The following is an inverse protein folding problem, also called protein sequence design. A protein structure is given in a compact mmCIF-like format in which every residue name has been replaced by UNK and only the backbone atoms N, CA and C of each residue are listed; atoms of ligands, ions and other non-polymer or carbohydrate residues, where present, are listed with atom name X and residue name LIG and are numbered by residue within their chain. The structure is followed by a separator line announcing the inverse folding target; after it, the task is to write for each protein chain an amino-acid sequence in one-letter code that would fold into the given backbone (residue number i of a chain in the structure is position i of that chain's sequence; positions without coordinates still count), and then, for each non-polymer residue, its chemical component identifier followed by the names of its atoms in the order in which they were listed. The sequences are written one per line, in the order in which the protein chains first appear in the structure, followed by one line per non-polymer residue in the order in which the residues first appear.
data_IF_199175902292
#
_entry.id   IF_199175902292
#
_cell.length_a   1.000
_cell.length_b   1.000
_cell.length_c   1.000
_cell.angle_alpha   90.00
_cell.angle_beta   90.00
_cell.angle_gamma   90.00
#
_symmetry.space_group_name_H-M   'P 1'
#
loop_
_entity.id
_entity.type
_entity.pdbx_description
1 polymer ?
#
# COMPACT_ATOMS: atom_id res chain seq x y z
N UNK A 1 -4.40 -50.83 67.59
CA UNK A 1 -4.61 -49.75 67.74
C UNK A 1 -3.47 -49.54 66.73
N UNK A 2 -3.76 -49.08 65.45
CA UNK A 2 -2.82 -48.71 64.82
C UNK A 2 -3.01 -47.18 63.71
N UNK A 3 -2.46 -45.87 64.41
CA UNK A 3 -2.91 -45.10 63.37
C UNK A 3 -2.49 -45.18 62.30
N UNK A 4 -3.50 -44.56 61.22
CA UNK A 4 -3.66 -44.98 59.47
C UNK A 4 -3.18 -43.09 59.45
N UNK A 5 -1.95 -42.56 59.07
CA UNK A 5 -1.98 -41.49 58.47
C UNK A 5 -2.26 -41.50 56.94
N UNK A 6 -3.15 -40.63 56.32
CA UNK A 6 -3.68 -40.21 55.04
C UNK A 6 -2.93 -39.21 54.83
N UNK A 7 -2.19 -39.08 53.76
CA UNK A 7 -0.92 -38.04 52.95
C UNK A 7 -2.28 -37.67 51.94
N UNK A 8 -2.36 -36.09 51.84
CA UNK A 8 -2.70 -36.10 50.70
C UNK A 8 -1.84 -34.68 50.03
N UNK A 9 -2.14 -35.59 48.81
CA UNK A 9 -0.92 -35.11 48.06
C UNK A 9 -1.44 -34.09 47.17
N UNK A 10 -1.51 -32.40 47.49
CA UNK A 10 -1.74 -31.69 46.76
C UNK A 10 -1.53 -31.41 44.88
N UNK A 11 -2.09 -31.55 44.19
CA UNK A 11 -1.54 -31.28 42.81
C UNK A 11 -1.90 -29.97 42.21
N UNK A 12 -0.60 -29.33 42.62
CA UNK A 12 -0.68 -28.01 41.89
C UNK A 12 -0.88 -28.39 40.29
N UNK A 13 -1.73 -27.91 39.69
CA UNK A 13 -1.99 -27.57 38.41
C UNK A 13 -1.82 -26.30 37.85
N UNK A 14 -0.29 -26.83 37.27
CA UNK A 14 0.35 -25.22 36.72
C UNK A 14 0.04 -25.03 35.35
N UNK A 15 -1.17 -23.68 34.97
CA UNK A 15 -1.60 -23.75 34.39
C UNK A 15 -0.72 -22.61 33.34
N UNK A 16 -0.40 -23.22 32.50
CA UNK A 16 0.68 -22.51 31.10
C UNK A 16 -0.47 -21.79 30.56
N UNK A 17 -0.57 -20.92 31.04
CA UNK A 17 -0.98 -19.78 29.91
C UNK A 17 -0.30 -19.24 28.93
N UNK A 18 -0.89 -19.52 27.78
CA UNK A 18 0.15 -19.31 26.26
C UNK A 18 -0.34 -18.48 26.05
N UNK A 19 0.79 -17.14 26.50
CA UNK A 19 0.19 -16.17 25.73
C UNK A 19 0.41 -15.86 24.12
N UNK A 20 -1.13 -15.89 23.28
CA UNK A 20 -0.70 -15.40 21.89
C UNK A 20 -0.21 -13.65 21.42
N UNK A 21 1.08 -14.15 21.74
CA UNK A 21 1.49 -13.20 20.95
C UNK A 21 1.01 -12.64 19.66
N UNK A 22 -0.36 -11.84 19.47
CA UNK A 22 0.24 -10.81 18.46
C UNK A 22 1.01 -10.35 17.48
N UNK A 23 1.35 -11.12 16.56
CA UNK A 23 2.94 -10.38 15.82
C UNK A 23 2.26 -8.88 15.66
N UNK A 24 2.71 -8.06 16.63
CA UNK A 24 3.15 -6.57 16.01
C UNK A 24 3.60 -6.53 14.81
N UNK A 25 2.51 -5.60 14.06
CA UNK A 25 3.60 -5.49 12.58
C UNK A 25 4.53 -4.81 13.08
N UNK A 26 5.79 -4.85 12.73
CA UNK A 26 6.87 -4.40 12.89
C UNK A 26 7.07 -3.97 11.79
N UNK A 27 7.09 -2.59 11.88
CA UNK A 27 8.04 -1.86 10.11
C UNK A 27 8.81 -2.47 9.98
N UNK A 28 8.96 -2.84 8.38
CA UNK A 28 10.25 -2.93 8.30
C UNK A 28 11.66 -2.22 8.30
N UNK A 29 12.63 -2.46 8.74
CA UNK A 29 13.42 -1.58 9.07
C UNK A 29 13.72 -0.30 7.84
N UNK A 30 14.17 0.68 8.82
CA UNK A 30 14.46 2.07 8.10
C UNK A 30 15.11 1.60 7.04
N UNK A 31 14.97 0.93 5.83
CA UNK A 31 15.29 1.13 4.78
C UNK A 31 15.95 2.39 3.96
N UNK A 32 16.83 2.31 3.28
CA UNK A 32 17.45 3.75 2.13
C UNK A 32 16.43 3.36 0.86
N UNK A 33 14.98 3.01 1.35
CA UNK A 33 14.16 3.09 -0.24
C UNK A 33 14.22 4.06 -1.12
N UNK A 34 14.52 5.79 -0.28
CA UNK A 34 14.06 6.66 -0.87
C UNK A 34 13.07 7.55 -0.71
N UNK A 35 12.10 7.28 0.27
CA UNK A 35 10.76 7.26 0.82
C UNK A 35 11.25 8.72 1.72
N UNK A 36 10.57 9.72 1.54
CA UNK A 36 10.11 11.31 2.05
C UNK A 36 9.44 11.20 3.47
N UNK A 37 8.08 10.07 3.23
CA UNK A 37 7.09 9.89 3.67
C UNK A 37 7.48 8.48 4.58
N UNK A 38 6.91 8.36 5.85
CA UNK A 38 7.06 6.69 6.40
C UNK A 38 5.53 6.35 6.70
N UNK A 39 5.11 5.10 7.14
CA UNK A 39 3.92 4.29 7.36
C UNK A 39 3.31 5.28 9.17
N UNK A 40 2.35 5.60 9.17
CA UNK A 40 1.78 6.20 10.26
C UNK A 40 1.96 8.24 10.14
N UNK A 41 2.51 8.30 8.68
CA UNK A 41 2.20 10.01 8.34
C UNK A 41 0.88 10.10 7.78
N UNK A 42 0.30 11.57 7.78
CA UNK A 42 -0.18 11.88 7.01
C UNK A 42 0.14 12.20 5.66
N UNK A 43 -0.58 11.29 4.61
CA UNK A 43 -0.16 11.60 2.95
C UNK A 43 -0.15 13.04 2.74
N UNK A 44 1.01 13.61 1.92
CA UNK A 44 0.87 15.43 1.79
C UNK A 44 -0.12 14.89 0.26
N UNK A 45 -1.22 16.10 0.66
CA UNK A 45 -2.21 16.05 -0.19
C UNK A 45 -2.65 17.56 -1.13
N UNK A 46 -1.45 18.44 -0.76
CA UNK A 46 -1.55 19.74 -1.24
C UNK A 46 -0.99 19.68 -2.98
N UNK A 47 -1.73 19.02 -3.79
CA UNK A 47 -1.67 18.75 -4.83
C UNK A 47 -2.81 18.48 -5.88
N UNK A 48 -3.24 18.24 -7.17
CA UNK A 48 -4.08 18.14 -7.82
C UNK A 48 -3.88 16.94 -8.55
N UNK A 49 -4.21 15.87 -8.88
CA UNK A 49 -4.17 14.53 -10.03
C UNK A 49 -4.97 14.79 -10.65
N UNK A 50 -4.48 15.20 -12.25
CA UNK A 50 -5.12 15.34 -13.01
C UNK A 50 -4.54 14.16 -13.76
N UNK A 51 -6.09 13.15 -14.18
CA UNK A 51 -6.13 12.09 -14.83
C UNK A 51 -5.52 12.16 -16.49
N UNK A 52 -5.81 10.88 -17.03
CA UNK A 52 -4.90 10.80 -18.86
C UNK A 52 -6.51 11.26 -19.50
N UNK A 53 -7.64 11.43 -18.61
CA UNK A 53 -9.30 11.25 -19.32
C UNK A 53 -9.16 12.81 -19.06
N UNK A 54 -8.30 13.89 -18.59
CA UNK A 54 -8.62 14.85 -18.51
C UNK A 54 -9.75 15.41 -16.97
N UNK A 55 -10.24 14.39 -16.05
CA UNK A 55 -10.95 14.08 -14.93
C UNK A 55 -9.72 14.69 -13.88
N UNK A 56 -10.18 15.53 -13.03
CA UNK A 56 -9.30 16.00 -11.75
C UNK A 56 -10.28 15.68 -10.67
N UNK A 57 -8.91 15.14 -9.56
CA UNK A 57 -9.27 14.89 -8.27
C UNK A 57 -8.21 14.77 -7.08
N UNK A 58 -8.28 15.16 -6.09
CA UNK A 58 -7.21 15.05 -5.01
C UNK A 58 -7.54 14.10 -3.75
N UNK A 59 -6.24 14.07 -3.19
CA UNK A 59 -6.54 13.29 -1.79
C UNK A 59 -7.18 13.59 -1.05
N UNK A 60 -7.66 14.98 -0.87
CA UNK A 60 -8.88 15.25 0.22
C UNK A 60 -10.26 14.89 -0.61
N UNK A 61 -10.54 14.85 -1.31
CA UNK A 61 -11.59 14.09 -1.96
C UNK A 61 -11.63 13.36 -1.91
N UNK A 62 -10.97 12.10 -1.91
CA UNK A 62 -10.96 10.94 -1.81
C UNK A 62 -11.00 10.51 -0.56
N UNK A 63 -10.80 11.15 0.72
CA UNK A 63 -11.22 11.13 2.01
C UNK A 63 -12.62 9.97 2.21
N UNK A 64 -12.79 8.76 2.80
CA UNK A 64 -13.63 8.03 3.08
C UNK A 64 -12.95 6.62 2.38
N UNK A 65 -12.13 6.70 1.55
CA UNK A 65 -12.05 5.72 0.54
C UNK A 65 -10.27 5.77 0.91
N UNK A 66 -9.99 4.14 0.72
CA UNK A 66 -8.65 3.32 0.56
C UNK A 66 -7.98 3.97 -0.80
N UNK A 67 -7.22 4.95 -0.61
CA UNK A 67 -6.30 5.19 -1.89
C UNK A 67 -4.73 4.29 -1.63
N UNK A 68 -4.65 3.96 -3.12
CA UNK A 68 -3.41 3.84 -3.22
C UNK A 68 -2.87 4.14 -4.56
N UNK A 69 -1.74 4.88 -4.57
CA UNK A 69 -1.34 5.63 -5.55
C UNK A 69 0.21 4.84 -5.96
N UNK A 70 0.04 4.53 -7.35
CA UNK A 70 1.55 3.44 -7.68
C UNK A 70 2.23 4.79 -8.55
N UNK A 71 3.09 5.20 -8.61
CA UNK A 71 4.29 5.95 -8.99
C UNK A 71 4.95 4.82 -9.85
N UNK A 72 4.47 5.32 -11.24
CA UNK A 72 4.94 4.68 -12.63
C UNK A 72 5.60 5.49 -14.14
N UNK A 73 5.99 4.78 -14.72
CA UNK A 73 6.69 5.90 -15.88
C UNK A 73 6.24 4.56 -17.27
N UNK A 74 6.04 4.81 -18.42
CA UNK A 74 6.24 3.91 -19.60
C UNK A 74 7.62 3.70 -19.61
N UNK A 75 8.89 4.16 -19.51
CA UNK A 75 9.99 3.43 -19.88
C UNK A 75 10.88 2.68 -18.12
N UNK A 76 9.23 2.39 -17.53
CA UNK A 76 10.01 1.56 -16.02
C UNK A 76 9.90 0.48 -16.40
N UNK A 77 11.05 -0.63 -16.44
CA UNK A 77 10.33 -2.23 -16.95
C UNK A 77 9.73 -2.73 -15.63
N UNK A 78 10.08 -2.70 -14.21
CA UNK A 78 9.65 -3.09 -13.29
C UNK A 78 8.36 -2.27 -13.30
N UNK A 79 7.96 -1.47 -13.56
CA UNK A 79 6.58 -0.84 -13.42
C UNK A 79 5.70 -1.65 -14.10
N UNK A 80 5.57 -2.18 -15.54
CA UNK A 80 5.57 -3.04 -16.76
C UNK A 80 4.93 -4.07 -16.14
N UNK A 81 6.25 -4.67 -15.38
CA UNK A 81 5.86 -5.76 -14.75
C UNK A 81 4.40 -6.00 -13.63
N UNK A 82 4.64 -4.89 -12.91
CA UNK A 82 3.57 -4.86 -11.80
C UNK A 82 2.24 -4.53 -12.52
N UNK A 83 2.07 -3.84 -13.63
CA UNK A 83 0.78 -3.35 -13.57
C UNK A 83 -0.28 -4.38 -13.75
N UNK A 84 -0.12 -5.16 -14.56
CA UNK A 84 -0.49 -6.43 -14.64
C UNK A 84 -1.72 -7.39 -13.70
N UNK A 85 -0.70 -7.24 -12.50
CA UNK A 85 -0.85 -7.69 -11.02
C UNK A 85 -1.84 -6.48 -10.35
N UNK A 86 -1.52 -5.41 -10.52
CA UNK A 86 -2.11 -4.21 -10.13
C UNK A 86 -3.75 -4.69 -10.56
N UNK A 87 -3.94 -4.61 -11.96
CA UNK A 87 -5.14 -4.47 -12.48
C UNK A 87 -5.79 -5.52 -11.90
N UNK A 88 -5.35 -6.86 -12.34
CA UNK A 88 -6.40 -7.64 -11.55
C UNK A 88 -6.38 -7.95 -10.67
N UNK A 89 -5.66 -7.90 -9.52
CA UNK A 89 -5.33 -8.57 -7.83
C UNK A 89 -5.98 -7.60 -6.87
N UNK A 90 -5.86 -6.01 -7.58
CA UNK A 90 -6.31 -5.06 -6.91
C UNK A 90 -7.36 -4.16 -7.42
N UNK A 91 -7.03 -3.35 -8.66
CA UNK A 91 -7.99 -2.76 -9.26
C UNK A 91 -9.44 -3.83 -8.87
N UNK A 92 -9.49 -5.08 -10.42
CA UNK A 92 -10.59 -5.93 -10.49
C UNK A 92 -11.30 -6.30 -9.38
N UNK A 93 -10.49 -6.41 -8.09
CA UNK A 93 -11.12 -7.06 -7.08
C UNK A 93 -11.67 -5.75 -5.86
N UNK A 94 -11.41 -4.76 -5.89
CA UNK A 94 -11.36 -4.06 -5.04
C UNK A 94 -12.15 -2.71 -5.45
N UNK A 95 -12.11 -2.20 -6.91
CA UNK A 95 -13.08 -1.09 -7.29
C UNK A 95 -13.86 -0.68 -6.87
N UNK A 96 -15.23 -1.66 -6.44
CA UNK A 96 -16.29 -1.65 -5.70
C UNK A 96 -16.47 -1.95 -4.46
N UNK A 97 -15.60 -2.07 -3.77
CA UNK A 97 -14.58 -1.73 -2.04
C UNK A 97 -14.59 -0.60 -1.27
N UNK A 98 -14.36 0.51 -2.13
CA UNK A 98 -14.24 1.92 -1.50
C UNK A 98 -12.69 1.95 -1.63
N UNK A 99 -12.19 0.59 -2.63
CA UNK A 99 -10.16 0.93 -3.22
C UNK A 99 -10.78 2.43 -4.23
N UNK A 100 -9.66 2.82 -4.04
CA UNK A 100 -9.43 3.75 -5.48
C UNK A 100 -7.62 3.29 -5.22
N UNK A 101 -7.25 3.01 -7.03
CA UNK A 101 -5.79 2.86 -7.24
C UNK A 101 -6.24 3.75 -8.49
N UNK A 102 -4.47 4.63 -8.27
CA UNK A 102 -4.56 5.59 -9.40
C UNK A 102 -2.67 5.40 -9.86
N UNK A 103 -2.27 5.12 -10.88
CA UNK A 103 -0.96 5.66 -11.30
C UNK A 103 -0.77 6.68 -11.61
N UNK A 104 0.13 7.11 -11.38
CA UNK A 104 1.10 8.52 -10.84
C UNK A 104 2.40 8.46 -11.71
N UNK A 105 2.19 9.01 -13.34
CA UNK A 105 3.25 9.22 -14.00
C UNK A 105 3.91 9.69 -14.17
N UNK A 106 5.39 9.64 -14.00
CA UNK A 106 6.17 10.53 -14.16
C UNK A 106 7.01 11.22 -14.87
N UNK A 107 6.48 12.47 -15.05
CA UNK A 107 6.84 13.04 -16.05
C UNK A 107 7.36 12.85 -17.69
N UNK A 108 5.99 12.29 -18.16
CA UNK A 108 5.79 12.31 -18.90
C UNK A 108 4.75 13.02 -19.89
N UNK A 109 4.26 13.32 -21.47
CA UNK A 109 3.87 14.21 -21.47
C UNK A 109 1.97 13.64 -21.51
N UNK A 110 0.76 14.30 -21.91
CA UNK A 110 -0.41 13.11 -22.07
C UNK A 110 -0.46 12.28 -22.92
N UNK A 111 -0.16 12.11 -24.29
CA UNK A 111 -0.21 11.53 -25.54
C UNK A 111 0.38 10.29 -25.20
N UNK A 112 2.13 10.47 -23.86
CA UNK A 112 2.67 9.19 -23.99
C UNK A 112 1.62 8.38 -22.99
N UNK A 113 1.41 9.22 -21.99
CA UNK A 113 0.59 8.41 -20.49
C UNK A 113 -0.52 7.61 -21.34
N UNK A 114 -1.39 8.14 -22.30
CA UNK A 114 -2.33 7.96 -22.84
C UNK A 114 -2.14 6.51 -23.68
N UNK A 115 -0.91 6.48 -24.47
CA UNK A 115 -0.23 5.20 -25.03
C UNK A 115 0.36 3.99 -23.97
N UNK A 116 0.90 4.24 -22.87
CA UNK A 116 1.59 3.87 -22.07
C UNK A 116 -0.22 2.78 -21.73
N UNK A 117 -1.62 3.29 -20.84
CA UNK A 117 -2.10 2.92 -20.35
C UNK A 117 -3.03 1.98 -21.15
N UNK A 118 -3.37 2.41 -22.41
CA UNK A 118 -3.63 1.50 -23.50
C UNK A 118 -2.57 0.23 -23.91
N UNK A 119 -1.41 0.44 -24.19
CA UNK A 119 -0.28 -0.77 -23.89
C UNK A 119 -0.23 -1.63 -23.11
N UNK A 120 -0.49 -1.07 -21.76
CA UNK A 120 -0.44 -1.91 -20.52
C UNK A 120 -1.74 -2.75 -20.58
N UNK A 121 -2.98 -2.10 -21.20
CA UNK A 121 -4.69 -2.86 -21.02
C UNK A 121 -4.67 -2.72 -19.30
N UNK A 122 -4.56 -1.49 -19.38
CA UNK A 122 -5.11 -1.52 -17.44
C UNK A 122 -6.14 -0.78 -18.08
N UNK A 123 -7.37 -0.43 -16.66
CA UNK A 123 -8.37 0.07 -17.09
C UNK A 123 -8.60 1.28 -15.54
N UNK A 124 -7.53 1.11 -14.26
CA UNK A 124 -7.56 2.17 -13.42
C UNK A 124 -6.64 3.65 -14.49
N UNK A 125 -7.40 4.41 -13.57
CA UNK A 125 -6.72 5.82 -14.40
C UNK A 125 -5.01 5.77 -13.86
N UNK A 126 -4.65 6.80 -15.12
CA UNK A 126 -3.16 7.08 -14.53
C UNK A 126 -3.34 8.68 -14.67
N UNK A 127 -2.53 9.02 -13.78
CA UNK A 127 -2.65 10.82 -13.25
C UNK A 127 -1.20 11.43 -13.94
N UNK A 128 -1.14 12.55 -14.53
CA UNK A 128 -0.06 12.80 -15.05
C UNK A 128 0.48 13.71 -13.84
N UNK A 129 1.99 13.74 -13.67
CA UNK A 129 3.10 14.00 -12.76
C UNK A 129 4.08 15.41 -13.31
N UNK A 130 3.87 16.09 -14.10
CA UNK A 130 4.66 16.83 -14.79
C UNK A 130 5.81 17.71 -14.15
N UNK A 131 7.22 17.24 -14.36
CA UNK A 131 8.28 17.74 -13.04
C UNK A 131 8.49 16.88 -12.60
N UNK A 132 7.61 15.72 -12.30
CA UNK A 132 7.87 14.91 -10.89
C UNK A 132 7.04 15.79 -9.55
N UNK A 133 6.47 16.30 -9.96
CA UNK A 133 6.23 17.17 -8.54
C UNK A 133 5.24 16.46 -7.60
N UNK A 134 4.45 15.49 -8.10
CA UNK A 134 4.06 14.72 -6.84
C UNK A 134 4.87 13.61 -6.46
N UNK A 135 5.41 12.96 -7.07
CA UNK A 135 6.34 12.02 -7.17
C UNK A 135 7.45 12.70 -5.55
N UNK A 136 7.93 13.88 -6.18
CA UNK A 136 8.78 14.45 -5.07
C UNK A 136 8.40 14.43 -3.52
N UNK A 137 6.49 14.83 -3.66
CA UNK A 137 6.44 14.57 -2.51
C UNK A 137 6.54 13.52 -1.19
N UNK A 138 6.79 12.16 -2.28
CA UNK A 138 6.86 10.84 -1.68
C UNK A 138 8.24 10.20 -1.02
N UNK A 139 8.99 10.82 -2.30
CA UNK A 139 10.31 10.29 -2.58
C UNK A 139 11.45 11.27 -2.73
N UNK A 140 12.50 10.53 -2.64
CA UNK A 140 13.52 11.73 -3.32
C UNK A 140 14.32 11.85 -4.59
N UNK A 141 14.26 12.86 -5.14
CA UNK A 141 14.59 12.84 -6.58
C UNK A 141 15.31 12.14 -7.29
N UNK A 142 16.46 11.24 -6.84
CA UNK A 142 16.90 9.61 -7.21
C UNK A 142 16.63 8.22 -6.78
N UNK A 143 15.33 8.56 -6.50
CA UNK A 143 14.69 7.86 -6.21
C UNK A 143 14.06 6.89 -7.04
N UNK A 144 14.02 5.82 -7.22
CA UNK A 144 13.49 4.95 -8.65
C UNK A 144 11.86 4.70 -8.42
N UNK A 145 11.50 4.54 -9.52
CA UNK A 145 9.76 5.53 -10.01
C UNK A 145 9.50 4.03 -9.31
N UNK A 146 9.35 3.13 -9.36
CA UNK A 146 8.43 1.75 -9.24
C UNK A 146 8.41 2.04 -7.34
N UNK A 147 7.16 2.18 -7.19
CA UNK A 147 6.59 2.26 -5.70
C UNK A 147 4.95 2.51 -5.44
N UNK A 148 4.14 1.95 -4.82
CA UNK A 148 3.24 1.94 -4.50
C UNK A 148 2.95 2.63 -2.83
N UNK A 149 2.39 3.68 -2.63
CA UNK A 149 1.97 4.03 -1.18
C UNK A 149 0.05 3.95 -0.70
N UNK A 150 0.04 3.34 0.36
CA UNK A 150 -1.47 2.46 0.50
C UNK A 150 -1.99 3.78 1.19
N UNK A 151 -2.59 4.61 1.80
CA UNK A 151 -3.63 5.56 1.88
C UNK A 151 -4.58 4.89 3.21
N UNK A 152 -5.09 5.30 4.02
CA UNK A 152 -6.44 4.69 4.88
C UNK A 152 -7.58 5.99 4.79
N UNK A 153 -8.58 5.60 4.80
CA UNK A 153 -10.05 6.16 4.91
C UNK A 153 -9.96 8.03 5.64
N UNK A 154 -8.50 7.99 6.12
CA UNK A 154 -8.16 9.12 7.30
C UNK A 154 -7.46 9.81 6.10
N UNK A 155 -6.89 9.26 5.53
CA UNK A 155 -5.39 9.92 4.65
C UNK A 155 -4.42 9.43 5.39
N UNK A 156 -4.01 8.73 6.26
CA UNK A 156 -2.85 8.35 6.52
C UNK A 156 -2.19 7.13 5.95
N UNK A 157 -0.64 7.38 5.97
CA UNK A 157 -0.40 5.91 5.35
C UNK A 157 0.21 4.75 5.80
N UNK A 158 -0.60 3.73 5.33
CA UNK A 158 -0.77 2.14 6.12
C UNK A 158 0.04 1.49 5.46
N UNK A 159 0.75 1.78 4.31
CA UNK A 159 2.08 0.49 3.68
C UNK A 159 3.14 1.13 2.76
N UNK A 160 3.73 1.04 2.14
CA UNK A 160 4.96 1.34 1.44
C UNK A 160 5.42 0.28 0.67
N UNK A 161 5.21 -0.30 -0.76
CA UNK A 161 6.41 -0.96 -1.50
C UNK A 161 7.01 -0.02 -2.35
N UNK A 162 8.65 -0.62 -2.34
CA UNK A 162 9.49 -0.41 -3.55
C UNK A 162 10.21 -1.68 -4.52
N UNK A 163 9.97 -1.71 -5.73
CA UNK A 163 10.34 -2.39 -6.73
C UNK A 163 8.89 -3.10 -6.71
N UNK A 164 8.82 -4.35 -7.95
CA UNK A 164 8.02 -5.12 -7.89
C UNK A 164 8.31 -6.55 -6.85
N UNK A 165 8.00 -7.22 -5.91
CA UNK A 165 8.89 -8.50 -5.16
C UNK A 165 7.01 -8.88 -4.82
N UNK A 166 6.99 -10.15 -5.04
CA UNK A 166 6.12 -11.08 -4.83
C UNK A 166 5.24 -11.49 -3.40
N UNK A 167 6.31 -11.20 -2.96
CA UNK A 167 5.73 -11.18 -1.04
C UNK A 167 5.54 -10.06 -0.77
N UNK A 168 6.46 -8.96 -0.86
CA UNK A 168 5.74 -7.78 -0.70
C UNK A 168 4.91 -7.45 -1.11
N UNK A 169 4.43 -7.61 -2.83
CA UNK A 169 3.08 -7.02 -3.32
C UNK A 169 1.83 -8.39 -2.44
N UNK A 170 2.03 -9.21 -2.10
CA UNK A 170 0.90 -10.11 -2.00
C UNK A 170 0.82 -9.38 -0.21
N UNK A 171 1.74 -9.23 0.85
CA UNK A 171 1.53 -8.56 2.08
C UNK A 171 0.87 -7.01 1.35
N UNK A 172 1.06 -5.99 0.82
CA UNK A 172 0.35 -4.71 0.54
C UNK A 172 -0.67 -5.59 0.18
N UNK A 173 -1.64 -6.55 -0.87
CA UNK A 173 -3.11 -6.74 -0.72
C UNK A 173 -3.64 -6.95 0.58
N UNK A 174 -2.75 -7.84 1.63
CA UNK A 174 -3.82 -8.23 2.81
C UNK A 174 -3.38 -7.11 3.23
N UNK A 175 -2.84 -5.96 3.41
CA UNK A 175 -3.24 -4.82 4.44
C UNK A 175 -4.44 -3.99 3.83
N UNK A 176 -4.47 -3.93 2.16
CA UNK A 176 -5.32 -3.48 1.78
C UNK A 176 -6.86 -4.19 1.85
N UNK A 177 -7.10 -5.47 2.09
CA UNK A 177 -7.62 -6.19 2.63
C UNK A 177 -8.39 -5.73 3.55
N UNK A 178 -7.31 -5.57 5.10
CA UNK A 178 -7.83 -5.22 6.28
C UNK A 178 -8.28 -4.50 6.59
N UNK A 179 -7.67 -3.35 5.71
CA UNK A 179 -8.27 -1.69 5.92
C UNK A 179 -9.89 -1.79 5.14
N UNK A 180 -10.31 -2.55 4.56
CA UNK A 180 -11.63 -2.52 3.03
C UNK A 180 -12.59 -3.55 4.37
N UNK A 181 -12.15 -4.15 5.49
CA UNK A 181 -12.61 -4.79 6.12
C UNK A 181 -13.30 -3.54 7.49
N UNK A 182 -12.51 -2.36 8.11
CA UNK A 182 -12.92 -1.48 8.59
C UNK A 182 -13.86 -0.54 8.26
#
# INVERSE_FOLDING_TARGET
MKKILLSITMLLCLGLAVKAQGKKNENPPKDDRGYLVKVGDQAPDDFELVLQDGTKTNLKALRGKIVVLQFTASWCKVCREEMPYLEKDLWQAYKDKNVVLIGVDRDEPLEKVQQFHKDMKITYPLALDPGAAIFYRFAAPKAGVTRNVIIDKTGKIQYLTRLYDKEEFAAMISAIDQLAKK
#
